data_IF_370872772291
#
_entry.id   IF_370872772291
#
_cell.length_a   1.000
_cell.length_b   1.000
_cell.length_c   1.000
_cell.angle_alpha   90.00
_cell.angle_beta   90.00
_cell.angle_gamma   90.00
#
_symmetry.space_group_name_H-M   'P 1'
#
loop_
_entity.id
_entity.type
_entity.pdbx_description
1 polymer ?
#
# COMPACT_ATOMS: atom_id res chain seq x y z
N UNK A 1 23.72 8.36 -38.21
CA UNK A 1 22.80 8.70 -37.43
C UNK A 1 23.04 9.04 -36.16
N UNK A 2 23.96 9.79 -35.62
CA UNK A 2 24.32 9.52 -34.18
C UNK A 2 23.54 9.51 -33.37
N UNK A 3 22.96 8.76 -32.35
CA UNK A 3 22.00 8.39 -31.25
C UNK A 3 22.33 9.78 -30.50
N UNK A 4 21.30 10.91 -30.43
CA UNK A 4 21.75 11.71 -29.27
C UNK A 4 21.82 10.95 -28.17
N UNK A 5 23.05 10.92 -27.43
CA UNK A 5 23.10 10.49 -25.99
C UNK A 5 22.82 11.46 -25.58
N UNK A 6 21.87 11.13 -24.60
CA UNK A 6 21.11 11.68 -23.45
C UNK A 6 22.35 11.69 -22.52
N UNK A 7 22.79 12.83 -22.44
CA UNK A 7 23.32 13.61 -20.84
C UNK A 7 22.89 12.64 -19.72
N UNK A 8 21.78 12.89 -19.56
CA UNK A 8 21.46 12.98 -18.22
C UNK A 8 21.45 11.15 -17.90
N UNK A 9 21.06 10.23 -18.68
CA UNK A 9 21.26 8.67 -18.86
C UNK A 9 22.36 8.33 -18.26
N UNK A 10 23.18 9.32 -18.85
CA UNK A 10 24.86 8.41 -18.63
C UNK A 10 25.40 8.92 -17.61
N UNK A 11 25.30 10.07 -16.96
CA UNK A 11 25.86 10.86 -15.59
C UNK A 11 25.51 10.07 -14.50
N UNK A 12 24.66 9.28 -14.49
CA UNK A 12 24.10 8.55 -12.70
C UNK A 12 24.31 6.78 -13.09
N UNK A 13 25.50 6.68 -13.43
CA UNK A 13 26.02 5.57 -13.25
C UNK A 13 25.90 4.98 -12.01
N UNK A 14 24.53 3.67 -11.73
CA UNK A 14 24.48 3.82 -10.06
C UNK A 14 24.15 1.90 -10.48
N UNK A 15 24.99 1.81 -10.96
CA UNK A 15 24.99 0.07 -11.77
C UNK A 15 25.28 -0.84 -10.25
N UNK A 16 26.17 -0.71 -9.10
CA UNK A 16 26.31 -0.75 -8.26
C UNK A 16 24.37 -1.21 -7.25
N UNK A 17 23.45 0.18 -7.29
CA UNK A 17 22.35 0.47 -6.63
C UNK A 17 21.43 -0.82 -7.46
N UNK A 18 21.71 -0.66 -8.49
CA UNK A 18 20.62 -1.30 -9.63
C UNK A 18 20.90 -2.72 -9.51
N UNK A 19 22.43 -3.61 -9.63
CA UNK A 19 22.45 -4.16 -8.79
C UNK A 19 22.04 -5.35 -8.01
N UNK A 20 22.20 -4.62 -6.66
CA UNK A 20 21.62 -4.52 -5.43
C UNK A 20 19.99 -4.48 -5.87
N UNK A 21 19.70 -3.76 -6.17
CA UNK A 21 17.92 -3.54 -6.78
C UNK A 21 17.44 -5.00 -7.48
N UNK A 22 18.39 -5.56 -8.24
CA UNK A 22 18.16 -6.72 -9.31
C UNK A 22 18.02 -8.41 -8.40
N UNK A 23 19.45 -7.84 -7.74
CA UNK A 23 19.34 -8.81 -6.51
C UNK A 23 18.18 -9.38 -5.62
N UNK A 24 18.01 -8.36 -4.98
CA UNK A 24 16.29 -8.00 -4.57
C UNK A 24 14.93 -8.66 -5.32
N UNK A 25 14.86 -8.03 -6.57
CA UNK A 25 13.95 -8.58 -7.37
C UNK A 25 13.92 -10.50 -7.93
N UNK A 26 15.15 -10.58 -7.71
CA UNK A 26 15.55 -11.93 -8.13
C UNK A 26 15.19 -12.78 -6.73
N UNK A 27 15.22 -12.35 -5.78
CA UNK A 27 15.17 -13.61 -4.43
C UNK A 27 16.57 -13.57 -3.62
N UNK A 28 17.58 -13.15 -4.22
CA UNK A 28 19.16 -13.41 -4.00
C UNK A 28 19.51 -13.02 -2.97
N UNK A 29 19.19 -12.01 -1.98
CA UNK A 29 19.06 -11.06 -1.00
C UNK A 29 17.99 -11.26 -0.08
N UNK A 30 18.66 -11.26 1.13
CA UNK A 30 17.10 -11.91 2.19
C UNK A 30 16.72 -10.15 2.84
N UNK A 31 17.69 -9.48 2.55
CA UNK A 31 17.34 -7.84 2.57
C UNK A 31 16.07 -7.72 1.27
N UNK A 32 15.02 -6.90 1.28
CA UNK A 32 14.06 -6.78 0.60
C UNK A 32 13.44 -5.36 0.88
N UNK A 33 14.71 -4.00 1.93
CA UNK A 33 14.34 -3.05 1.77
C UNK A 33 15.40 -2.13 1.76
N UNK A 34 15.43 -1.49 1.10
CA UNK A 34 16.41 -0.68 0.36
C UNK A 34 15.90 1.11 1.00
N UNK A 35 16.78 1.96 1.41
CA UNK A 35 16.45 2.84 1.90
C UNK A 35 17.77 3.98 1.13
N UNK A 36 17.40 4.60 0.03
CA UNK A 36 18.25 5.81 -0.60
C UNK A 36 18.36 7.06 0.02
N UNK A 37 19.38 7.60 0.77
CA UNK A 37 19.32 9.11 1.20
C UNK A 37 20.31 9.67 -0.14
N UNK A 38 19.68 10.68 0.01
CA UNK A 38 21.12 12.00 -1.25
C UNK A 38 20.10 13.31 -0.98
N UNK A 39 21.36 14.25 -0.87
CA UNK A 39 21.12 15.42 -1.13
C UNK A 39 20.27 15.69 -2.96
N UNK A 40 19.46 17.08 -2.79
CA UNK A 40 19.26 17.61 -4.04
C UNK A 40 19.78 17.56 -5.20
N UNK A 41 19.54 16.96 -6.33
CA UNK A 41 20.39 16.83 -7.93
C UNK A 41 21.25 15.68 -7.44
N UNK A 42 21.21 14.71 -6.68
CA UNK A 42 22.16 13.55 -6.95
C UNK A 42 21.59 11.87 -7.74
N UNK A 43 20.21 12.85 -8.43
CA UNK A 43 19.88 12.05 -8.99
C UNK A 43 19.15 10.65 -8.96
N UNK A 44 18.21 10.37 -7.80
CA UNK A 44 17.66 9.98 -6.50
C UNK A 44 16.14 9.62 -8.13
N UNK A 45 15.71 10.26 -8.32
CA UNK A 45 14.18 10.64 -9.10
C UNK A 45 14.96 9.66 -10.36
N UNK A 46 16.19 9.93 -11.04
CA UNK A 46 16.32 8.82 -12.33
C UNK A 46 16.73 7.51 -11.83
N UNK A 47 17.35 7.28 -10.74
CA UNK A 47 17.79 5.63 -10.52
C UNK A 47 16.59 5.42 -9.87
N UNK A 48 15.04 5.97 -9.37
CA UNK A 48 14.02 5.07 -9.10
C UNK A 48 13.42 5.26 -10.54
N UNK A 49 14.19 5.91 -11.28
CA UNK A 49 12.87 5.79 -12.54
C UNK A 49 13.89 3.99 -13.65
N UNK A 50 14.80 3.98 -13.39
CA UNK A 50 15.65 2.71 -13.94
C UNK A 50 15.44 1.55 -13.00
N UNK A 51 14.93 1.80 -11.85
CA UNK A 51 13.77 0.76 -10.61
C UNK A 51 12.42 0.23 -11.33
N UNK A 52 12.32 1.23 -11.47
CA UNK A 52 10.82 1.38 -11.81
C UNK A 52 10.84 0.79 -13.46
N UNK A 53 11.57 0.62 -14.30
CA UNK A 53 11.20 0.47 -15.44
C UNK A 53 12.36 -1.24 -15.22
N UNK A 54 13.05 -1.68 -14.33
CA UNK A 54 13.72 -3.19 -13.83
C UNK A 54 12.06 -4.06 -13.07
N UNK A 55 10.90 -3.25 -12.50
CA UNK A 55 10.02 -4.12 -12.19
C UNK A 55 9.24 -3.84 -13.06
N UNK A 56 9.09 -3.56 -14.33
CA UNK A 56 8.39 -4.22 -15.08
C UNK A 56 7.46 -5.43 -15.11
N UNK A 57 8.49 -6.19 -14.97
CA UNK A 57 7.49 -7.58 -14.96
C UNK A 57 7.02 -8.61 -13.61
N UNK A 58 6.78 -6.99 -12.82
CA UNK A 58 6.46 -7.37 -11.16
C UNK A 58 4.74 -6.34 -11.20
N UNK A 59 4.07 -6.90 -10.17
CA UNK A 59 3.32 -5.76 -9.56
C UNK A 59 3.78 -4.93 -9.07
N UNK A 60 3.59 -3.40 -8.99
CA UNK A 60 4.27 -2.64 -8.39
C UNK A 60 3.54 -1.46 -8.39
N UNK A 61 4.68 -0.45 -7.48
CA UNK A 61 3.37 0.86 -6.95
C UNK A 61 4.45 2.03 -6.72
N UNK A 62 4.21 3.40 -7.19
CA UNK A 62 5.21 4.39 -6.52
C UNK A 62 4.35 5.56 -6.24
N UNK A 63 5.03 6.31 -5.21
CA UNK A 63 4.61 7.20 -3.91
C UNK A 63 5.63 8.41 -4.57
N UNK A 64 5.64 9.18 -5.07
CA UNK A 64 5.66 10.79 -4.98
C UNK A 64 5.43 11.68 -3.51
N UNK A 65 5.76 11.72 -2.30
CA UNK A 65 5.86 11.82 -1.18
C UNK A 65 5.88 13.71 -1.18
N UNK A 66 6.13 14.39 -2.23
CA UNK A 66 6.36 15.82 -2.46
C UNK A 66 4.34 16.27 -2.29
N UNK A 67 4.07 15.82 -2.68
CA UNK A 67 2.29 16.05 -2.33
C UNK A 67 1.87 15.47 -1.55
N UNK A 68 0.48 16.23 -0.81
CA UNK A 68 0.25 15.90 0.50
C UNK A 68 -0.62 14.92 0.19
N UNK A 69 -0.69 13.13 0.47
CA UNK A 69 -1.03 12.34 0.74
C UNK A 69 -1.59 12.00 2.19
N UNK A 70 -2.41 11.50 2.22
CA UNK A 70 -3.38 11.50 3.28
C UNK A 70 -3.38 9.62 3.30
N UNK A 71 -3.53 9.29 4.64
CA UNK A 71 -2.96 7.48 4.69
C UNK A 71 -3.68 6.81 3.97
N UNK A 72 -5.19 7.30 3.65
CA UNK A 72 -6.24 6.35 2.89
C UNK A 72 -5.81 6.53 1.51
N UNK A 73 -5.35 7.41 0.84
CA UNK A 73 -4.95 7.70 -0.66
C UNK A 73 -3.90 6.56 -1.07
N UNK A 74 -2.80 6.59 -0.12
CA UNK A 74 -1.39 5.38 -0.08
C UNK A 74 -2.06 4.20 0.08
N UNK A 75 -2.74 3.75 0.69
CA UNK A 75 -3.34 2.49 1.42
C UNK A 75 -4.40 1.88 -0.31
N UNK A 76 -4.97 3.09 -0.66
CA UNK A 76 -5.92 2.87 -1.76
C UNK A 76 -5.30 2.51 -2.73
N UNK A 77 -4.22 3.62 -2.99
CA UNK A 77 -3.58 3.89 -4.63
C UNK A 77 -2.35 1.91 -4.65
N UNK A 78 -2.16 1.85 -3.61
CA UNK A 78 -1.09 0.45 -2.88
C UNK A 78 -2.22 -1.07 -3.67
N UNK A 79 -3.21 -0.89 -3.04
CA UNK A 79 -4.17 -1.98 -3.60
C UNK A 79 -4.59 -1.91 -5.36
N UNK A 80 -4.98 -0.52 -5.90
CA UNK A 80 -5.03 -0.52 -7.19
C UNK A 80 -3.96 -0.80 -8.25
N UNK A 81 -2.33 -0.21 -7.63
CA UNK A 81 -1.54 -0.52 -8.64
C UNK A 81 -0.87 -1.85 -8.51
N UNK A 82 -1.06 -2.46 -6.93
CA UNK A 82 -0.95 -4.07 -7.00
C UNK A 82 -2.20 -4.64 -7.69
N UNK A 83 -2.96 -4.37 -7.90
CA UNK A 83 -4.67 -5.40 -8.16
C UNK A 83 -5.42 -5.74 -7.04
N UNK A 84 -6.02 -5.30 -7.19
CA UNK A 84 -7.41 -4.98 -6.01
C UNK A 84 -7.74 -7.01 -5.71
N UNK A 85 -7.68 -7.72 -6.73
CA UNK A 85 -7.86 -9.26 -6.38
C UNK A 85 -7.13 -9.69 -5.27
N UNK A 86 -6.07 -8.98 -5.15
CA UNK A 86 -5.13 -9.94 -4.40
C UNK A 86 -5.38 -9.07 -3.13
N UNK A 87 -6.70 -8.22 -2.51
CA UNK A 87 -6.68 -7.61 -1.56
C UNK A 87 -8.05 -7.55 -0.87
N UNK A 88 -8.61 -8.71 -0.83
CA UNK A 88 -9.78 -9.67 -0.08
C UNK A 88 -10.08 -9.03 0.75
N UNK A 89 -9.06 -9.04 2.09
CA UNK A 89 -9.11 -8.69 3.68
C UNK A 89 -9.52 -7.11 3.61
N UNK A 90 -8.08 -6.44 3.46
CA UNK A 90 -8.05 -4.93 2.98
C UNK A 90 -9.72 -4.78 2.46
N UNK A 91 -10.46 -4.87 1.55
CA UNK A 91 -11.61 -4.68 1.09
C UNK A 91 -12.68 -5.09 1.94
N UNK A 92 -12.60 -6.20 2.43
CA UNK A 92 -13.22 -6.56 3.49
C UNK A 92 -13.99 -5.52 4.74
N UNK A 93 -12.70 -5.17 5.34
CA UNK A 93 -12.19 -3.91 6.05
C UNK A 93 -13.12 -2.50 5.71
N UNK A 94 -12.88 -2.22 4.12
CA UNK A 94 -13.20 -0.72 3.62
C UNK A 94 -15.16 -1.22 3.60
N UNK A 95 -15.68 -2.44 3.21
CA UNK A 95 -16.83 -2.24 3.37
C UNK A 95 -17.34 -2.54 4.34
N UNK A 96 -16.96 -2.66 5.94
CA UNK A 96 -17.40 -2.87 7.08
C UNK A 96 -17.86 -1.25 7.20
N UNK A 97 -16.71 -0.67 7.11
CA UNK A 97 -16.40 1.02 7.24
C UNK A 97 -18.25 1.85 6.99
N UNK A 98 -17.59 1.22 5.19
CA UNK A 98 -19.41 1.73 4.41
C UNK A 98 -20.47 1.43 4.70
N UNK A 99 -20.41 0.16 5.51
CA UNK A 99 -21.75 -0.23 6.06
C UNK A 99 -21.83 0.61 7.82
N UNK A 100 -20.51 0.96 8.07
CA UNK A 100 -20.60 1.10 9.51
C UNK A 100 -20.87 0.24 10.78
N UNK A 101 -20.94 0.61 11.76
CA UNK A 101 -21.70 -0.15 13.20
C UNK A 101 -22.59 -0.67 13.00
N UNK A 102 -23.66 -0.29 11.89
CA UNK A 102 -25.02 -0.20 11.74
C UNK A 102 -25.69 -0.81 10.08
N UNK A 103 -25.11 -1.30 9.41
CA UNK A 103 -25.70 -1.43 8.38
C UNK A 103 -25.07 -2.30 7.65
N UNK A 104 -25.13 -3.79 7.51
CA UNK A 104 -24.64 -4.70 6.36
C UNK A 104 -24.27 -6.09 6.44
N UNK A 105 -23.80 -6.26 8.02
CA UNK A 105 -23.79 -7.57 8.05
C UNK A 105 -25.20 -8.26 7.83
N UNK A 106 -25.49 -9.41 7.60
CA UNK A 106 -26.14 -10.40 6.98
C UNK A 106 -27.21 -10.62 8.22
N UNK A 107 -26.65 -10.49 9.47
CA UNK A 107 -26.89 -10.34 10.67
C UNK A 107 -28.29 -9.16 11.05
N UNK A 108 -27.90 -7.97 10.64
CA UNK A 108 -29.02 -6.57 10.43
C UNK A 108 -29.93 -6.94 9.55
N UNK A 109 -29.72 -7.77 8.22
CA UNK A 109 -30.41 -7.76 7.01
C UNK A 109 -31.71 -8.44 7.94
N UNK A 110 -31.08 -9.78 8.61
CA UNK A 110 -31.70 -10.45 9.05
C UNK A 110 -33.08 -10.34 9.64
N UNK A 111 -31.98 -10.01 11.02
CA UNK A 111 -32.50 -8.99 11.99
C UNK A 111 -33.63 -8.07 11.83
N UNK A 112 -33.94 -7.44 10.91
CA UNK A 112 -34.65 -6.73 10.20
C UNK A 112 -35.88 -6.95 9.43
N UNK A 113 -35.22 -7.95 9.05
CA UNK A 113 -36.31 -9.22 8.15
C UNK A 113 -37.40 -9.98 9.07
N UNK A 114 -36.75 -10.60 10.01
CA UNK A 114 -37.48 -11.19 11.20
C UNK A 114 -38.89 -9.99 12.09
N UNK A 115 -37.85 -8.92 12.66
CA UNK A 115 -39.17 -8.03 12.75
C UNK A 115 -40.03 -7.92 12.19
N UNK A 116 -39.47 -7.11 10.97
CA UNK A 116 -40.81 -6.60 10.44
C UNK A 116 -41.88 -7.74 10.09
N UNK A 117 -41.10 -9.18 9.17
CA UNK A 117 -42.02 -9.95 8.54
C UNK A 117 -42.75 -11.20 9.73
N UNK A 118 -42.28 -11.48 11.00
CA UNK A 118 -42.59 -12.63 12.23
C UNK A 118 -43.01 -11.52 13.37
N UNK A 119 -43.70 -12.30 13.59
CA UNK A 119 -44.77 -12.17 14.98
C UNK A 119 -43.50 -12.93 15.93
N UNK A 120 -43.89 -12.95 17.17
CA UNK A 120 -43.53 -13.33 18.47
C UNK A 120 -44.24 -14.52 18.37
N UNK A 121 -45.05 -15.52 18.03
CA UNK A 121 -45.06 -16.61 18.21
C UNK A 121 -44.39 -17.25 17.26
N UNK A 122 -44.73 -16.55 15.91
CA UNK A 122 -44.20 -17.32 13.87
C UNK A 122 -42.41 -17.49 14.72
N UNK A 123 -41.89 -16.52 15.88
CA UNK A 123 -40.45 -16.54 16.13
C UNK A 123 -40.22 -17.86 17.22
N UNK A 124 -41.30 -17.90 18.08
CA UNK A 124 -41.38 -19.28 19.12
C UNK A 124 -41.69 -20.25 18.42
N UNK A 125 -41.97 -20.21 17.23
CA UNK A 125 -41.98 -21.76 16.33
C UNK A 125 -40.87 -21.88 15.36
N UNK A 126 -40.15 -20.89 14.94
CA UNK A 126 -39.16 -21.04 14.58
C UNK A 126 -37.90 -20.99 15.29
N UNK A 127 -37.88 -21.21 16.98
CA UNK A 127 -36.76 -21.80 18.00
C UNK A 127 -37.38 -23.11 18.24
N UNK A 128 -38.56 -23.35 18.02
CA UNK A 128 -38.74 -25.05 18.30
C UNK A 128 -38.33 -25.75 17.01
N UNK A 129 -38.39 -24.96 15.99
CA UNK A 129 -37.54 -25.86 14.88
C UNK A 129 -36.47 -26.04 14.46
N UNK A 130 -35.37 -24.82 15.35
CA UNK A 130 -34.18 -24.80 15.50
C UNK A 130 -33.65 -24.95 16.48
N UNK A 131 -33.97 -26.18 17.22
CA UNK A 131 -33.79 -27.15 18.61
C UNK A 131 -33.21 -25.73 19.34
N UNK A 132 -33.85 -24.83 19.45
CA UNK A 132 -33.32 -23.60 20.38
C UNK A 132 -34.88 -23.10 21.64
N UNK A 133 -34.27 -23.11 22.90
CA UNK A 133 -34.83 -23.13 23.47
C UNK A 133 -35.76 -21.71 23.81
N UNK A 134 -37.00 -21.29 23.17
CA UNK A 134 -37.28 -19.67 23.22
C UNK A 134 -36.85 -18.83 24.45
N UNK A 135 -37.51 -19.76 26.00
CA UNK A 135 -37.34 -19.02 27.03
C UNK A 135 -36.37 -18.64 27.25
N UNK A 136 -35.11 -19.24 26.91
CA UNK A 136 -33.47 -19.04 27.10
C UNK A 136 -32.99 -17.81 26.51
N UNK A 137 -33.63 -17.34 24.98
CA UNK A 137 -33.32 -16.10 24.69
C UNK A 137 -33.97 -14.89 25.50
N UNK A 138 -32.74 -13.62 25.06
CA UNK A 138 -33.12 -12.53 26.30
C UNK A 138 -34.07 -11.69 25.20
N UNK A 139 -34.53 -10.70 26.83
CA UNK A 139 -35.20 -9.58 26.07
C UNK A 139 -37.30 -10.51 25.94
N UNK A 140 -37.82 -9.42 25.95
CA UNK A 140 -39.38 -9.92 25.80
C UNK A 140 -40.10 -9.29 24.72
N UNK A 141 -39.51 -8.90 23.86
CA UNK A 141 -39.48 -7.61 23.01
C UNK A 141 -39.49 -8.75 21.44
N UNK A 142 -40.13 -8.87 20.54
CA UNK A 142 -39.89 -9.16 18.99
C UNK A 142 -38.52 -8.80 18.64
N UNK A 143 -38.34 -7.55 18.86
CA UNK A 143 -37.06 -7.46 18.21
C UNK A 143 -35.91 -7.44 19.26
N UNK A 144 -35.68 -7.44 20.66
CA UNK A 144 -34.42 -8.10 21.49
C UNK A 144 -34.51 -9.49 21.35
N UNK A 145 -35.91 -10.40 21.31
CA UNK A 145 -35.71 -12.28 20.84
C UNK A 145 -34.83 -12.40 19.80
N UNK A 146 -35.29 -12.02 18.84
CA UNK A 146 -34.73 -11.81 17.27
C UNK A 146 -33.36 -11.29 17.40
N UNK A 147 -32.91 -10.43 17.93
CA UNK A 147 -31.52 -10.55 18.16
C UNK A 147 -30.77 -11.21 18.95
N UNK A 148 -31.69 -12.02 19.90
CA UNK A 148 -30.63 -12.66 20.80
C UNK A 148 -30.57 -14.19 20.13
N UNK A 149 -31.95 -14.73 19.46
CA UNK A 149 -31.61 -15.81 18.05
C UNK A 149 -30.61 -15.99 17.21
N UNK A 150 -30.37 -14.51 16.74
CA UNK A 150 -29.44 -14.46 15.73
C UNK A 150 -28.33 -14.57 16.08
N UNK A 151 -27.38 -14.06 17.33
CA UNK A 151 -26.29 -13.87 18.19
C UNK A 151 -25.91 -15.72 18.77
N UNK A 152 -27.38 -16.49 19.67
CA UNK A 152 -27.16 -17.43 19.75
C UNK A 152 -26.88 -18.32 18.78
N UNK A 153 -27.86 -18.50 17.57
CA UNK A 153 -27.63 -19.47 16.45
C UNK A 153 -26.06 -19.14 15.97
N UNK A 154 -25.34 -18.21 16.05
CA UNK A 154 -24.10 -17.81 15.62
C UNK A 154 -22.75 -18.17 16.82
N UNK A 155 -23.04 -18.24 17.65
CA UNK A 155 -21.76 -18.70 18.71
C UNK A 155 -22.31 -20.36 18.75
N UNK A 156 -23.12 -20.76 18.22
CA UNK A 156 -23.26 -22.13 17.52
C UNK A 156 -23.25 -23.19 16.71
N UNK A 157 -22.61 -21.91 16.02
CA UNK A 157 -22.45 -22.57 14.44
C UNK A 157 -23.48 -22.75 13.25
N UNK A 158 -24.77 -22.78 13.66
CA UNK A 158 -26.14 -23.44 12.88
C UNK A 158 -26.49 -21.98 12.48
N UNK A 159 -25.95 -20.71 11.94
CA UNK A 159 -26.17 -19.56 11.25
C UNK A 159 -27.39 -20.13 9.87
N UNK A 160 -26.79 -21.06 9.25
CA UNK A 160 -26.80 -21.17 7.70
C UNK A 160 -28.30 -21.81 8.20
N UNK A 161 -28.55 -22.51 9.31
CA UNK A 161 -30.00 -23.29 9.34
C UNK A 161 -31.23 -22.08 9.74
N UNK A 162 -30.60 -21.11 10.00
CA UNK A 162 -31.65 -20.39 10.85
C UNK A 162 -31.90 -19.35 9.61
N UNK A 163 -30.86 -19.13 8.50
CA UNK A 163 -31.34 -18.93 7.16
C UNK A 163 -32.55 -19.49 6.20
N UNK A 164 -31.76 -20.85 6.11
CA UNK A 164 -32.96 -22.17 5.76
C UNK A 164 -34.32 -21.97 6.43
N UNK A 165 -34.52 -22.28 7.61
CA UNK A 165 -35.84 -22.16 8.04
C UNK A 165 -36.32 -21.26 8.27
N UNK A 166 -35.76 -19.71 7.96
CA UNK A 166 -36.48 -18.10 7.44
C UNK A 166 -36.75 -18.57 6.14
N UNK A 167 -36.02 -18.59 5.24
CA UNK A 167 -36.68 -19.02 3.79
C UNK A 167 -37.85 -20.33 3.55
N UNK A 168 -37.61 -20.95 4.45
CA UNK A 168 -38.94 -22.00 4.12
C UNK A 168 -40.50 -21.51 5.04
N UNK A 169 -39.52 -20.89 6.23
CA UNK A 169 -41.14 -20.49 6.94
C UNK A 169 -42.00 -19.43 5.74
N UNK A 170 -40.97 -18.58 5.24
CA UNK A 170 -41.50 -17.34 4.22
C UNK A 170 -40.80 -17.39 2.87
N UNK A 171 -41.14 -18.34 2.03
CA UNK A 171 -40.30 -18.02 0.68
C UNK A 171 -40.27 -17.29 -0.52
N UNK A 172 -41.41 -16.00 -0.24
CA UNK A 172 -41.41 -14.70 -0.75
C UNK A 172 -40.58 -13.84 -0.54
N UNK A 173 -39.62 -14.14 0.46
CA UNK A 173 -38.58 -13.04 0.90
C UNK A 173 -37.57 -13.10 0.04
N UNK A 174 -37.11 -14.54 -0.42
CA UNK A 174 -35.85 -14.77 -0.95
C UNK A 174 -34.32 -14.42 -0.25
N UNK A 175 -34.36 -14.39 0.76
CA UNK A 175 -33.02 -13.88 1.39
C UNK A 175 -32.03 -14.83 1.39
N UNK A 176 -31.07 -15.07 0.65
CA UNK A 176 -29.95 -15.61 0.40
C UNK A 176 -28.45 -15.06 1.52
N UNK A 177 -28.03 -16.12 1.75
CA UNK A 177 -26.89 -16.50 2.31
C UNK A 177 -26.25 -16.64 1.06
N UNK A 178 -26.06 -14.97 0.47
CA UNK A 178 -24.87 -14.82 -0.72
C UNK A 178 -23.90 -14.97 -0.02
N UNK A 179 -22.76 -16.33 0.04
CA UNK A 179 -21.26 -15.99 0.37
C UNK A 179 -20.80 -14.57 -0.21
N UNK A 180 -19.98 -14.16 0.55
CA UNK A 180 -19.47 -13.31 0.06
C UNK A 180 -18.51 -13.78 -1.34
N UNK A 181 -18.88 -13.50 -2.36
CA UNK A 181 -18.02 -13.54 -3.62
C UNK A 181 -17.21 -12.19 -3.11
N UNK A 182 -15.94 -12.92 -3.31
CA UNK A 182 -15.20 -11.83 -2.67
C UNK A 182 -15.58 -10.42 -3.20
N UNK A 183 -15.45 -9.51 -2.21
CA UNK A 183 -16.29 -8.26 -2.98
C UNK A 183 -15.60 -7.62 -4.01
N UNK A 184 -16.06 -7.43 -5.62
CA UNK A 184 -15.73 -6.80 -6.45
C UNK A 184 -15.22 -5.31 -5.82
N UNK A 185 -14.12 -5.09 -5.80
CA UNK A 185 -13.89 -3.32 -5.87
C UNK A 185 -14.75 -2.97 -6.35
N UNK A 186 -15.33 -1.65 -6.15
CA UNK A 186 -15.76 -1.01 -6.99
C UNK A 186 -15.68 1.06 -6.38
N UNK A 187 -15.15 1.30 -7.18
CA UNK A 187 -14.71 2.88 -7.45
C UNK A 187 -16.31 3.85 -6.15
N UNK A 188 -17.30 3.02 -6.70
CA UNK A 188 -18.02 3.69 -5.83
C UNK A 188 -17.91 2.94 -4.43
N UNK A 189 -17.67 2.11 -3.85
CA UNK A 189 -17.77 1.77 -2.80
C UNK A 189 -16.87 2.23 -2.16
N UNK A 190 -15.41 2.55 -2.71
CA UNK A 190 -14.60 3.20 -2.03
C UNK A 190 -15.20 4.65 -1.55
N UNK A 191 -15.76 5.71 -2.93
CA UNK A 191 -15.84 7.15 -2.62
C UNK A 191 -16.68 7.07 -0.99
N UNK A 192 -17.49 6.26 -0.92
CA UNK A 192 -18.52 5.95 0.37
C UNK A 192 -17.52 5.55 1.53
N UNK A 193 -16.71 5.27 1.18
CA UNK A 193 -15.81 4.70 2.69
C UNK A 193 -15.04 6.19 2.92
N UNK A 194 -14.67 6.94 1.47
CA UNK A 194 -13.98 8.45 1.81
C UNK A 194 -14.76 8.64 2.51
N UNK A 195 -15.92 9.40 2.35
CA UNK A 195 -16.78 10.24 2.86
C UNK A 195 -17.47 9.65 4.16
N UNK A 196 -17.34 8.12 4.53
CA UNK A 196 -17.35 7.90 5.96
C UNK A 196 -16.45 8.24 6.59
N UNK A 197 -14.92 8.36 6.59
CA UNK A 197 -13.82 8.55 7.01
C UNK A 197 -14.10 9.73 7.13
N UNK A 198 -13.84 10.65 6.63
CA UNK A 198 -14.09 12.40 7.10
C UNK A 198 -14.97 12.02 8.07
N UNK A 199 -16.10 11.66 8.48
CA UNK A 199 -16.97 11.73 9.63
C UNK A 199 -16.09 11.30 11.01
N UNK A 200 -15.28 9.90 10.86
CA UNK A 200 -15.17 9.60 12.43
C UNK A 200 -14.52 10.46 12.99
N UNK A 201 -14.27 9.89 14.01
CA UNK A 201 -13.75 10.93 14.84
C UNK A 201 -12.14 10.60 15.32
N UNK A 202 -11.21 11.27 15.34
CA UNK A 202 -9.75 11.20 15.56
C UNK A 202 -9.22 9.58 16.46
N UNK A 203 -10.08 8.84 16.88
CA UNK A 203 -9.95 7.85 18.08
C UNK A 203 -10.39 6.29 17.06
N UNK A 204 -11.49 6.41 16.50
CA UNK A 204 -12.19 5.64 15.00
C UNK A 204 -11.31 6.07 13.75
N UNK A 205 -10.98 6.94 13.43
CA UNK A 205 -10.03 6.90 12.65
C UNK A 205 -8.50 6.29 12.56
N UNK A 206 -8.04 6.09 13.72
CA UNK A 206 -6.76 5.60 14.29
C UNK A 206 -6.84 4.31 14.54
N UNK A 207 -7.84 3.59 14.89
CA UNK A 207 -8.18 2.72 14.99
C UNK A 207 -8.64 1.62 13.45
N UNK A 208 -9.53 2.65 13.00
CA UNK A 208 -9.29 2.05 11.35
C UNK A 208 -8.80 2.09 10.36
N UNK A 209 -7.62 2.86 10.47
CA UNK A 209 -6.08 2.85 9.81
C UNK A 209 -5.39 1.72 10.53
N UNK A 210 -5.59 1.20 11.53
CA UNK A 210 -4.62 -0.06 12.17
C UNK A 210 -5.00 -1.11 11.49
N UNK A 211 -6.50 -1.06 11.38
CA UNK A 211 -7.38 -2.47 10.48
C UNK A 211 -7.14 -2.59 9.34
N UNK A 212 -7.46 -1.12 8.41
CA UNK A 212 -6.70 -1.86 7.43
C UNK A 212 -5.75 -1.90 6.70
N UNK A 213 -4.80 -1.27 7.74
CA UNK A 213 -2.64 -1.47 7.65
C UNK A 213 -2.87 -3.10 7.44
N UNK A 214 -3.69 -3.66 8.94
CA UNK A 214 -2.94 -5.07 8.89
C UNK A 214 -3.76 -6.05 8.03
N UNK A 215 -4.37 -5.65 7.98
CA UNK A 215 -5.63 -6.38 6.77
C UNK A 215 -4.56 -6.23 5.11
N UNK A 216 -4.24 -5.03 5.12
CA UNK A 216 -3.03 -4.79 3.87
C UNK A 216 -1.77 -6.08 3.51
N UNK A 217 -1.50 -5.60 5.06
CA UNK A 217 -0.45 -6.71 5.45
C UNK A 217 -0.48 -8.37 5.16
N UNK A 218 -1.38 -8.63 5.82
CA UNK A 218 -2.13 -9.88 5.60
C UNK A 218 -2.35 -10.67 4.22
N UNK A 219 -2.85 -9.08 3.30
CA UNK A 219 -2.87 -9.48 2.00
C UNK A 219 -1.79 -9.64 1.39
N UNK A 220 -0.65 -8.20 1.44
CA UNK A 220 0.56 -8.31 0.92
C UNK A 220 1.33 -10.05 1.38
N UNK A 221 0.85 -10.73 2.47
CA UNK A 221 1.65 -11.83 2.79
C UNK A 221 1.33 -13.01 1.86
N UNK A 222 -0.10 -12.90 1.29
CA UNK A 222 -0.65 -13.41 0.69
C UNK A 222 -0.03 -13.96 -0.94
N UNK A 223 0.48 -12.96 -1.39
CA UNK A 223 1.08 -12.53 -2.76
C UNK A 223 2.04 -13.99 -3.03
N UNK A 224 1.51 -14.15 -4.39
CA UNK A 224 2.07 -15.51 -4.64
C UNK A 224 3.42 -15.22 -5.78
N UNK A 225 2.96 -13.67 -6.23
CA UNK A 225 4.26 -13.19 -6.65
C UNK A 225 5.31 -12.32 -6.13
N UNK A 226 6.10 -11.76 -6.28
CA UNK A 226 7.27 -10.70 -5.88
C UNK A 226 6.31 -9.26 -6.76
N UNK A 227 6.18 -8.01 -5.52
CA UNK A 227 5.44 -7.08 -5.65
C UNK A 227 6.64 -5.83 -5.47
N UNK A 228 6.62 -4.70 -5.83
CA UNK A 228 7.42 -3.39 -5.72
C UNK A 228 6.87 -2.28 -4.80
N UNK A 229 7.17 -1.86 -4.73
CA UNK A 229 6.78 -0.56 -3.72
C UNK A 229 7.92 0.58 -3.86
N UNK A 230 7.82 1.40 -4.49
CA UNK A 230 8.90 2.57 -4.67
C UNK A 230 8.42 4.00 -3.28
N UNK A 231 8.81 4.73 -2.45
CA UNK A 231 8.57 5.82 -2.38
C UNK A 231 9.63 6.99 -2.28
N UNK A 232 9.44 8.08 -3.20
CA UNK A 232 10.26 9.22 -3.47
C UNK A 232 10.02 10.46 -2.62
N UNK A 233 11.12 11.67 -2.86
CA UNK A 233 10.60 12.67 -1.44
C UNK A 233 10.16 12.38 -0.26
N UNK A 234 10.94 11.38 0.56
CA UNK A 234 11.08 11.39 1.57
C UNK A 234 11.95 12.01 2.32
N UNK A 235 11.10 12.98 3.20
CA UNK A 235 11.80 14.37 3.12
C UNK A 235 11.12 14.84 4.63
N UNK A 236 11.88 15.19 5.63
CA UNK A 236 11.28 15.72 6.80
C UNK A 236 10.02 16.81 6.69
N UNK A 237 10.13 17.85 6.03
CA UNK A 237 9.73 18.99 5.88
C UNK A 237 8.67 19.22 5.09
N UNK A 238 8.27 18.09 4.00
CA UNK A 238 7.86 18.07 2.68
C UNK A 238 6.75 16.73 2.54
N UNK A 239 5.46 16.96 2.40
CA UNK A 239 4.71 15.94 2.76
C UNK A 239 4.18 15.57 3.96
N UNK A 240 3.00 14.42 3.47
CA UNK A 240 2.19 14.21 4.90
C UNK A 240 2.64 13.37 5.93
N UNK A 241 3.12 14.30 7.07
CA UNK A 241 3.16 13.70 8.47
C UNK A 241 2.80 12.44 8.43
N UNK A 242 1.66 12.22 8.59
CA UNK A 242 1.07 11.07 9.27
C UNK A 242 1.11 9.51 7.67
N UNK A 243 1.33 9.79 6.60
CA UNK A 243 2.00 8.61 6.01
C UNK A 243 3.71 8.50 6.30
N UNK A 244 4.22 9.55 6.78
CA UNK A 244 5.83 9.35 6.87
C UNK A 244 5.79 8.62 8.27
N UNK A 245 5.13 8.64 9.08
CA UNK A 245 4.89 8.13 10.17
C UNK A 245 4.54 6.66 10.72
N UNK A 246 3.39 6.48 9.39
CA UNK A 246 3.12 5.29 8.90
C UNK A 246 4.05 4.73 8.48
N UNK A 247 4.70 4.83 7.53
CA UNK A 247 5.95 4.20 6.40
C UNK A 247 7.04 3.79 7.55
N UNK A 248 7.82 4.47 8.24
CA UNK A 248 8.27 4.38 9.78
C UNK A 248 8.01 3.80 10.46
N UNK A 249 6.73 3.33 11.32
CA UNK A 249 6.31 2.76 12.42
C UNK A 249 5.56 1.65 12.54
N UNK A 250 4.76 1.91 11.08
CA UNK A 250 4.05 0.47 10.99
C UNK A 250 4.59 -0.56 9.70
N UNK A 251 4.50 0.26 8.77
CA UNK A 251 4.35 -0.05 7.53
C UNK A 251 5.93 -1.03 7.11
N UNK A 252 6.89 0.04 7.02
CA UNK A 252 8.59 -1.03 7.31
C UNK A 252 8.70 -2.33 8.00
N UNK A 253 8.43 -1.98 9.79
CA UNK A 253 8.61 -2.77 10.53
C UNK A 253 7.84 -4.06 10.44
N UNK A 254 6.53 -4.21 9.92
CA UNK A 254 6.07 -5.39 8.90
C UNK A 254 6.47 -5.85 8.02
N UNK A 255 6.62 -4.71 6.45
CA UNK A 255 7.05 -5.27 5.89
C UNK A 255 8.81 -6.06 5.35
N UNK A 256 8.82 -6.10 6.93
CA UNK A 256 10.64 -6.81 6.82
C UNK A 256 10.15 -8.53 7.01
N UNK A 257 8.95 -8.89 7.11
CA UNK A 257 8.28 -10.38 7.19
C UNK A 257 7.77 -10.84 5.75
N UNK A 258 7.39 -10.01 4.89
CA UNK A 258 7.14 -10.05 3.57
C UNK A 258 8.21 -9.98 2.57
N UNK A 259 9.15 -11.16 2.25
CA UNK A 259 10.04 -11.70 1.69
C UNK A 259 9.49 -11.78 -0.15
N UNK A 260 8.80 -11.37 -0.09
CA UNK A 260 7.94 -11.11 -1.53
C UNK A 260 7.16 -9.76 -2.08
N UNK A 261 7.83 -8.77 -0.80
CA UNK A 261 7.66 -7.51 -1.09
C UNK A 261 9.10 -6.20 -1.12
N UNK A 262 9.59 -5.75 -2.01
CA UNK A 262 10.56 -5.23 -2.42
C UNK A 262 9.96 -3.77 -2.33
N UNK A 263 10.85 -3.16 -1.09
CA UNK A 263 10.32 -1.68 -0.90
C UNK A 263 11.62 -1.06 -0.78
N UNK A 264 11.75 0.26 -1.84
CA UNK A 264 12.41 1.52 -1.67
C UNK A 264 11.93 2.53 -1.42
N UNK A 265 12.45 3.32 -0.32
CA UNK A 265 12.37 4.62 0.06
C UNK A 265 13.30 5.54 0.08
N UNK A 266 13.60 6.30 -1.19
CA UNK A 266 14.02 7.24 -1.68
C UNK A 266 13.83 8.62 -0.98
N UNK A 267 14.70 9.65 -0.45
CA UNK A 267 14.44 10.82 0.47
C UNK A 267 15.79 11.87 0.23
N UNK A 268 15.45 12.93 0.97
CA UNK A 268 16.97 13.71 0.95
C UNK A 268 17.01 13.19 2.72
N UNK A 269 16.06 12.65 3.65
CA UNK A 269 15.86 11.94 4.79
C UNK A 269 15.43 10.28 4.46
N UNK A 270 15.61 9.84 5.27
CA UNK A 270 15.22 8.30 5.68
C UNK A 270 14.47 8.17 6.75
N UNK A 271 13.48 6.91 6.57
CA UNK A 271 12.49 6.44 8.01
C UNK A 271 14.08 6.61 8.96
N UNK A 272 13.49 7.27 9.97
CA UNK A 272 13.99 6.52 11.37
C UNK A 272 13.90 4.90 11.90
N UNK A 273 14.09 4.41 12.15
CA UNK A 273 14.15 2.65 12.01
C UNK A 273 14.21 2.66 13.61
N UNK A 274 13.52 1.69 14.15
CA UNK A 274 13.64 1.21 15.26
C UNK A 274 14.69 -0.04 15.79
N UNK A 275 15.79 -0.18 16.58
CA UNK A 275 16.33 -1.28 16.72
C UNK A 275 17.29 -1.63 15.97
N UNK A 276 18.46 -2.87 15.19
CA UNK A 276 19.21 -2.65 14.49
C UNK A 276 18.65 -3.13 13.65
N UNK A 277 18.56 -2.44 12.45
CA UNK A 277 18.17 -1.97 11.15
C UNK A 277 18.74 -3.24 10.01
N UNK A 278 20.27 -3.09 10.28
CA UNK A 278 21.37 -3.03 9.47
C UNK A 278 20.96 -4.83 9.16
N UNK A 279 20.31 -5.54 10.21
CA UNK A 279 20.55 -7.00 9.40
C UNK A 279 18.78 -7.26 8.45
N UNK A 280 18.17 -6.66 8.19
CA UNK A 280 16.82 -6.70 7.19
C UNK A 280 16.82 -5.33 6.34
N UNK A 281 17.40 -3.89 6.52
CA UNK A 281 17.64 -3.14 5.77
C UNK A 281 18.40 -2.76 5.25
N UNK A 282 18.73 -2.18 3.85
CA UNK A 282 20.37 -1.85 2.76
C UNK A 282 19.89 -0.01 3.34
N UNK A 283 20.83 0.40 3.28
CA UNK A 283 20.76 1.58 3.43
C UNK A 283 22.06 2.39 2.70
N UNK A 284 21.48 3.19 1.52
CA UNK A 284 22.64 3.37 0.69
C UNK A 284 22.58 5.28 0.50
N UNK A 285 23.98 6.07 0.74
CA UNK A 285 23.79 7.49 0.47
C UNK A 285 24.60 7.44 -0.66
N UNK A 286 23.32 7.88 -1.97
CA UNK A 286 24.35 8.56 -3.04
C UNK A 286 25.00 9.81 -3.19
N UNK A 287 25.78 9.60 -3.09
CA UNK A 287 27.24 10.39 -3.09
C UNK A 287 27.42 11.01 -4.37
N UNK A 288 27.66 12.56 -4.89
CA UNK A 288 28.66 13.31 -5.83
C UNK A 288 29.47 12.27 -6.04
N UNK A 289 29.62 12.36 -7.60
CA UNK A 289 30.61 12.03 -8.27
C UNK A 289 32.02 12.24 -8.05
N UNK A 290 33.19 11.73 -7.93
CA UNK A 290 34.48 12.60 -7.77
C UNK A 290 35.30 12.62 -8.86
N UNK A 291 36.19 12.92 -8.88
CA UNK A 291 37.26 13.87 -10.68
C UNK A 291 38.06 12.47 -11.56
N UNK A 292 37.71 10.98 -10.61
CA UNK A 292 37.73 9.93 -11.42
C UNK A 292 36.54 9.40 -12.31
N UNK A 293 35.28 9.35 -11.96
CA UNK A 293 34.21 9.16 -12.32
C UNK A 293 33.81 10.15 -13.35
N UNK A 294 33.90 11.63 -12.92
CA UNK A 294 34.15 12.40 -14.24
C UNK A 294 34.51 12.63 -14.93
N UNK A 295 36.20 12.49 -15.49
CA UNK A 295 36.61 12.20 -16.45
C UNK A 295 36.47 11.01 -17.24
N UNK A 296 35.71 9.76 -16.73
CA UNK A 296 35.41 8.69 -16.96
C UNK A 296 34.18 9.07 -17.94
N UNK A 297 33.19 9.38 -17.54
CA UNK A 297 32.24 10.48 -17.91
C UNK A 297 32.06 10.97 -19.47
N UNK A 298 33.09 11.99 -19.30
CA UNK A 298 33.52 12.81 -19.75
C UNK A 298 33.93 11.46 -21.24
N UNK A 299 34.82 11.34 -21.11
CA UNK A 299 35.04 10.06 -22.08
C UNK A 299 33.93 9.04 -22.67
N UNK A 300 33.15 9.00 -22.04
CA UNK A 300 31.75 8.10 -22.70
C UNK A 300 30.82 8.80 -23.23
N UNK A 301 30.91 9.99 -22.99
CA UNK A 301 29.64 10.70 -23.81
C UNK A 301 31.01 11.35 -25.50
N UNK A 302 32.17 10.67 -25.56
CA UNK A 302 32.85 10.98 -26.48
C UNK A 302 33.01 12.38 -26.86
N UNK A 303 33.44 12.87 -25.70
CA UNK A 303 33.45 14.63 -25.95
C UNK A 303 34.68 15.65 -25.35
N UNK A 304 35.20 15.85 -26.10
CA UNK A 304 36.88 16.92 -26.53
C UNK A 304 36.87 17.65 -24.88
N UNK A 305 36.67 17.73 -23.55
CA UNK A 305 37.51 18.25 -22.91
C UNK A 305 38.57 18.33 -21.81
N UNK A 306 38.94 18.93 -21.99
CA UNK A 306 40.44 19.62 -21.54
C UNK A 306 40.83 18.94 -20.27
N UNK A 307 41.83 18.31 -19.35
CA UNK A 307 41.77 17.85 -18.24
C UNK A 307 41.30 19.02 -16.72
N UNK A 308 42.43 20.20 -17.24
CA UNK A 308 42.00 21.00 -17.06
C UNK A 308 40.91 21.85 -16.25
N UNK A 309 39.82 21.88 -17.76
CA UNK A 309 38.30 22.08 -17.77
C UNK A 309 37.57 21.17 -16.93
N UNK A 310 37.54 20.18 -16.99
CA UNK A 310 37.65 18.82 -16.41
C UNK A 310 37.40 19.31 -14.20
N UNK A 311 38.62 19.77 -15.02
CA UNK A 311 38.55 19.92 -13.03
C UNK A 311 38.15 20.95 -12.69
N UNK A 312 37.57 22.28 -13.55
CA UNK A 312 36.90 23.21 -13.04
C UNK A 312 35.41 22.78 -12.89
N UNK A 313 34.96 22.15 -13.78
CA UNK A 313 33.76 21.67 -13.82
C UNK A 313 33.36 20.74 -12.79
N UNK A 314 34.37 19.80 -12.42
CA UNK A 314 34.12 19.30 -10.85
C UNK A 314 34.21 20.38 -9.54
N UNK A 315 35.38 20.94 -9.96
CA UNK A 315 35.23 22.16 -8.55
C UNK A 315 33.83 22.61 -8.18
N UNK A 316 33.25 23.36 -9.63
CA UNK A 316 32.45 24.28 -9.38
C UNK A 316 31.09 23.37 -8.86
N UNK A 317 30.85 22.31 -9.17
CA UNK A 317 29.40 21.26 -9.37
C UNK A 317 29.71 20.68 -7.92
N UNK A 318 31.11 20.65 -7.56
CA UNK A 318 31.19 19.57 -6.35
C UNK A 318 31.19 18.20 -6.93
N UNK A 319 31.12 17.98 -7.59
CA UNK A 319 30.58 16.27 -7.90
C UNK A 319 29.19 16.11 -8.42
N UNK A 320 28.39 17.19 -8.20
CA UNK A 320 26.91 16.92 -8.20
C UNK A 320 26.82 16.80 -9.47
N UNK A 321 25.36 15.58 -9.83
CA UNK A 321 25.21 14.71 -10.74
C UNK A 321 24.33 16.15 -11.62
N UNK A 322 23.37 16.34 -11.30
CA UNK A 322 22.51 17.45 -12.15
C UNK A 322 23.11 18.72 -12.83
N UNK A 323 24.06 19.20 -12.38
CA UNK A 323 24.91 20.08 -12.30
C UNK A 323 25.72 20.17 -13.37
N UNK A 324 26.68 19.32 -13.27
CA UNK A 324 27.54 18.68 -14.01
C UNK A 324 26.86 18.18 -15.68
N UNK A 325 25.78 17.14 -15.64
CA UNK A 325 25.44 17.46 -16.65
C UNK A 325 24.67 18.75 -17.41
N UNK A 326 24.15 19.34 -16.97
CA UNK A 326 23.58 20.74 -17.43
C UNK A 326 25.27 21.59 -17.86
N UNK A 327 26.49 21.40 -17.25
CA UNK A 327 27.53 22.30 -17.62
C UNK A 327 28.32 21.52 -18.72
N UNK A 328 27.63 20.72 -19.18
CA UNK A 328 28.11 19.45 -20.27
C UNK A 328 27.32 19.88 -21.47
N UNK A 329 26.26 19.53 -21.42
CA UNK A 329 25.04 19.93 -21.83
C UNK A 329 25.46 21.56 -23.02
N UNK A 330 25.35 21.99 -22.22
CA UNK A 330 26.31 23.61 -22.83
C UNK A 330 27.38 23.53 -23.51
N UNK A 331 27.78 22.63 -22.80
CA UNK A 331 29.63 22.66 -23.21
C UNK A 331 29.65 22.05 -25.31
N UNK A 332 28.91 21.15 -25.33
CA UNK A 332 28.86 20.20 -26.23
C UNK A 332 27.89 21.01 -27.41
N UNK A 333 27.04 21.70 -26.97
CA UNK A 333 25.88 22.83 -27.73
C UNK A 333 26.81 23.94 -28.45
N UNK A 334 28.06 24.25 -27.82
CA UNK A 334 28.77 25.44 -28.49
C UNK A 334 30.09 24.86 -29.25
N UNK A 335 29.84 23.55 -28.91
CA UNK A 335 30.88 22.86 -30.23
C UNK A 335 30.62 22.44 -31.43
N UNK A 336 28.81 22.60 -31.36
CA UNK A 336 28.12 21.66 -32.53
C UNK A 336 27.88 23.13 -33.52
#
# INVERSE_FOLDING_TARGET
MATEINIKEVFLDREEERAIFDEMLRGKRQEHILLIEAEGGMGKTHLLEEFWALAEPYPRCRFDLKSAHNLEQVLFKLCEDLGYEQFGGFYRIVSQVVQGPGTGNVEQKLHKMLTAHFKLDDLRLLCMTLDVDFENLEGSTLDLKALSLIQYMKRHRSYNDLVANVNQARPKLGFTLTETSSPVFSFAIWQQAKTRLSNLNQVERVEYHNQLTGAMIDDLRQLSERAVILFDTFDQERGGREVKEWISQMFLPMARLLPNVVVVVAGRDIPRLGGDSRDWCLRRELRGLDLVHVKEFVERLELTVPDDTISIFYRSTRGRPLLLAQILENWGAGEA
#
